data_IF_087355622822
#
_entry.id   IF_087355622822
#
_cell.length_a   1.000
_cell.length_b   1.000
_cell.length_c   1.000
_cell.angle_alpha   90.00
_cell.angle_beta   90.00
_cell.angle_gamma   90.00
#
_symmetry.space_group_name_H-M   'P 1'
#
loop_
_entity.id
_entity.type
_entity.pdbx_description
1 polymer ?
#
# COMPACT_ATOMS: atom_id res chain seq x y z
N UNK A 1 -4.58 -14.21 -22.43
CA UNK A 1 -5.10 -13.34 -22.33
C UNK A 1 -5.36 -13.16 -20.63
N UNK A 2 -4.61 -12.31 -20.44
CA UNK A 2 -4.84 -11.63 -19.10
C UNK A 2 -6.56 -11.04 -18.99
N UNK A 3 -7.70 -11.30 -17.95
CA UNK A 3 -8.25 -11.14 -17.95
C UNK A 3 -8.60 -10.09 -17.50
N UNK A 4 -9.31 -8.42 -17.93
CA UNK A 4 -9.46 -7.40 -17.17
C UNK A 4 -11.25 -7.89 -16.22
N UNK A 5 -10.89 -8.63 -15.29
CA UNK A 5 -12.25 -8.18 -13.99
C UNK A 5 -12.01 -7.01 -13.54
N UNK A 6 -12.97 -5.99 -13.49
CA UNK A 6 -12.68 -4.72 -12.28
C UNK A 6 -13.46 -5.58 -11.07
N UNK A 7 -11.82 -5.34 -10.34
CA UNK A 7 -12.40 -5.09 -9.08
C UNK A 7 -13.32 -4.21 -8.63
N UNK A 8 -14.47 -4.24 -8.49
CA UNK A 8 -15.52 -3.24 -7.67
C UNK A 8 -15.34 -3.91 -6.42
N UNK A 9 -14.30 -2.92 -6.10
CA UNK A 9 -13.93 -2.52 -4.49
C UNK A 9 -15.10 -1.22 -5.06
N UNK A 10 -16.02 -1.45 -4.56
CA UNK A 10 -16.91 0.16 -4.45
C UNK A 10 -16.33 0.88 -3.79
N UNK A 11 -16.56 2.13 -5.24
CA UNK A 11 -15.56 2.78 -4.77
C UNK A 11 -15.20 3.13 -4.01
N UNK A 12 -14.30 3.56 -2.93
CA UNK A 12 -13.86 3.67 -1.57
C UNK A 12 -14.48 5.20 -1.80
N UNK A 13 -15.29 5.42 -0.58
CA UNK A 13 -15.78 7.02 -1.14
C UNK A 13 -15.20 7.49 -0.75
N UNK A 14 -14.84 8.49 -2.07
CA UNK A 14 -13.79 9.68 -2.18
C UNK A 14 -13.29 10.35 -0.80
N UNK A 15 -12.27 10.62 -0.62
CA UNK A 15 -11.86 11.27 0.98
C UNK A 15 -12.93 11.90 1.25
N UNK A 16 -14.13 12.44 0.73
CA UNK A 16 -15.07 13.68 1.49
C UNK A 16 -16.56 12.72 1.72
N UNK A 17 -16.60 11.66 1.14
CA UNK A 17 -17.91 10.82 1.03
C UNK A 17 -17.77 9.68 1.92
N UNK A 18 -16.71 9.45 2.93
CA UNK A 18 -16.59 8.33 3.61
C UNK A 18 -17.02 8.95 5.23
N UNK A 19 -17.64 9.50 5.47
CA UNK A 19 -17.45 10.64 6.87
C UNK A 19 -18.66 9.55 7.81
N UNK A 20 -18.81 8.49 8.06
CA UNK A 20 -19.68 8.10 9.29
C UNK A 20 -20.48 9.39 9.69
N UNK A 21 -21.29 9.78 9.15
CA UNK A 21 -22.49 11.13 9.68
C UNK A 21 -22.59 11.12 11.21
N UNK A 22 -21.55 10.19 12.49
CA UNK A 22 -22.13 9.82 13.81
C UNK A 22 -20.53 10.43 14.47
N UNK A 23 -19.20 10.56 13.81
CA UNK A 23 -18.34 10.80 14.74
C UNK A 23 -16.90 11.76 14.26
N UNK A 24 -17.64 13.13 14.34
CA UNK A 24 -16.93 14.07 13.48
C UNK A 24 -16.07 14.72 15.25
N UNK A 25 -16.20 14.46 15.88
CA UNK A 25 -15.68 15.61 16.89
C UNK A 25 -14.97 15.09 17.61
N UNK A 26 -13.56 15.28 16.95
CA UNK A 26 -12.19 15.38 17.74
C UNK A 26 -11.21 16.43 16.36
N UNK A 27 -11.54 17.23 16.09
CA UNK A 27 -10.28 17.95 15.02
C UNK A 27 -9.16 17.41 15.71
N UNK A 28 -8.97 17.98 17.17
CA UNK A 28 -8.36 17.89 17.70
C UNK A 28 -7.26 16.00 17.54
N UNK A 29 -7.58 14.97 17.26
CA UNK A 29 -6.59 14.14 17.25
C UNK A 29 -6.97 13.87 15.59
N UNK A 30 -7.48 14.62 14.75
CA UNK A 30 -7.16 14.50 13.72
C UNK A 30 -5.89 15.11 13.15
N UNK A 31 -5.63 16.05 14.39
CA UNK A 31 -4.58 16.99 14.07
C UNK A 31 -3.33 16.74 14.46
N UNK A 32 -3.71 16.05 15.85
CA UNK A 32 -2.48 15.34 16.09
C UNK A 32 -1.89 13.79 15.70
N UNK A 33 -3.14 13.00 14.81
CA UNK A 33 -2.51 11.93 14.05
C UNK A 33 -1.71 12.89 12.73
N UNK A 34 -1.98 13.74 12.40
CA UNK A 34 -1.56 14.69 10.93
C UNK A 34 -0.03 14.80 11.70
N UNK A 35 0.15 15.26 12.40
CA UNK A 35 1.42 15.76 12.81
C UNK A 35 1.88 13.94 13.45
N UNK A 36 1.65 12.97 13.78
CA UNK A 36 2.28 11.71 14.20
C UNK A 36 2.81 10.87 12.63
N UNK A 37 1.88 11.74 11.53
CA UNK A 37 2.23 10.80 10.42
C UNK A 37 3.37 10.92 9.36
N UNK A 38 4.18 9.74 9.89
CA UNK A 38 5.50 9.74 9.05
C UNK A 38 5.25 9.33 7.43
N UNK A 39 5.87 9.70 6.57
CA UNK A 39 5.67 9.56 4.89
C UNK A 39 6.81 8.34 5.08
N UNK A 40 6.19 7.05 5.27
CA UNK A 40 6.89 6.08 4.79
C UNK A 40 6.89 5.74 2.95
N UNK A 41 8.14 5.30 2.68
CA UNK A 41 7.92 4.89 1.71
C UNK A 41 8.83 2.90 1.34
N UNK A 42 8.32 2.23 0.64
CA UNK A 42 8.31 0.94 0.64
C UNK A 42 9.63 0.67 -0.32
N UNK A 43 10.99 -0.06 0.26
CA UNK A 43 12.23 -0.27 -0.39
C UNK A 43 12.42 -1.37 -1.67
N UNK A 44 11.82 -1.49 -3.17
CA UNK A 44 11.63 -2.23 -3.88
C UNK A 44 13.00 -2.91 -3.80
N UNK A 45 13.97 -3.31 -3.26
CA UNK A 45 14.98 -4.15 -2.76
C UNK A 45 15.00 -5.25 -1.91
N UNK A 46 13.84 -4.82 -0.85
CA UNK A 46 13.57 -5.78 -0.21
C UNK A 46 12.41 -6.08 -0.68
N UNK A 47 11.72 -6.09 -1.56
CA UNK A 47 10.37 -6.34 -1.86
C UNK A 47 10.71 -7.88 -2.62
N UNK A 48 9.55 -8.91 -1.80
CA UNK A 48 9.27 -9.98 -2.66
C UNK A 48 9.07 -9.88 -3.95
N UNK A 49 9.73 -11.21 -4.98
CA UNK A 49 9.08 -10.76 -5.98
C UNK A 49 7.65 -11.16 -6.70
N UNK A 50 6.98 -11.27 -5.50
CA UNK A 50 5.65 -11.40 -5.72
C UNK A 50 4.92 -10.59 -5.24
N UNK A 51 5.40 -9.37 -4.48
CA UNK A 51 4.88 -8.03 -5.03
C UNK A 51 5.11 -6.82 -6.07
N UNK A 52 4.31 -6.01 -6.51
CA UNK A 52 4.30 -4.81 -7.08
C UNK A 52 4.10 -3.75 -5.56
N UNK A 53 5.01 -2.64 -6.08
CA UNK A 53 5.03 -1.65 -5.18
C UNK A 53 4.58 -0.58 -6.77
N UNK A 54 4.12 0.57 -5.97
CA UNK A 54 3.38 2.00 -6.71
C UNK A 54 5.02 2.51 -6.80
N UNK A 55 4.80 3.54 -8.17
CA UNK A 55 5.83 4.21 -8.25
C UNK A 55 6.48 5.18 -7.37
N UNK A 56 5.55 5.74 -6.61
CA UNK A 56 5.47 6.21 -5.07
C UNK A 56 6.10 5.80 -4.20
N UNK A 57 6.19 4.49 -4.45
CA UNK A 57 6.45 3.16 -3.27
C UNK A 57 5.82 3.49 -1.90
N UNK A 58 4.37 4.10 -2.11
CA UNK A 58 3.25 4.13 -0.63
C UNK A 58 2.09 3.05 -0.75
N UNK A 59 2.45 2.19 -1.97
CA UNK A 59 1.17 1.01 -1.84
C UNK A 59 2.11 -0.29 -2.37
N UNK A 60 1.89 -1.12 -1.92
CA UNK A 60 1.73 -3.05 -2.58
C UNK A 60 0.62 -3.68 -2.63
N UNK A 61 0.58 -4.29 -4.03
CA UNK A 61 -0.22 -5.42 -4.04
C UNK A 61 0.38 -6.64 -4.73
N UNK A 62 0.01 -8.01 -4.35
CA UNK A 62 0.35 -8.88 -4.30
C UNK A 62 0.70 -9.78 -6.18
N UNK A 63 1.34 -10.37 -6.91
CA UNK A 63 0.83 -10.53 -8.14
C UNK A 63 0.82 -12.11 -7.96
N UNK A 64 -0.23 -12.51 -8.87
CA UNK A 64 -0.49 -13.74 -9.48
C UNK A 64 0.80 -14.31 -9.76
N UNK A 65 1.86 -13.86 -10.06
CA UNK A 65 2.83 -14.88 -10.65
C UNK A 65 4.05 -13.85 -10.08
N UNK A 66 5.09 -14.78 -10.04
CA UNK A 66 6.65 -14.10 -9.67
C UNK A 66 7.11 -12.70 -10.33
N UNK A 67 7.34 -12.20 -9.93
CA UNK A 67 8.26 -11.14 -11.04
C UNK A 67 9.61 -11.33 -11.51
N UNK A 68 10.05 -10.95 -13.00
CA UNK A 68 11.53 -11.20 -13.06
C UNK A 68 12.23 -9.82 -12.93
N UNK A 69 12.43 -10.01 -11.26
CA UNK A 69 13.02 -8.88 -10.14
C UNK A 69 14.39 -8.84 -10.30
N UNK A 70 15.77 -8.53 -10.28
CA UNK A 70 16.94 -8.65 -9.86
C UNK A 70 16.85 -9.22 -8.18
N UNK A 71 17.85 -10.55 -8.27
CA UNK A 71 18.17 -10.72 -6.93
C UNK A 71 18.93 -9.64 -6.15
N UNK A 72 18.79 -9.34 -4.82
CA UNK A 72 19.23 -8.74 -3.59
C UNK A 72 19.25 -9.42 -2.85
N UNK A 73 20.96 -9.07 -1.92
CA UNK A 73 20.94 -10.08 -0.60
C UNK A 73 19.40 -9.45 0.75
N UNK A 74 19.66 -8.21 0.46
CA UNK A 74 18.25 -7.74 0.91
C UNK A 74 16.60 -8.03 0.92
N UNK A 75 17.05 -9.09 -0.04
CA UNK A 75 15.45 -9.53 -0.75
C UNK A 75 14.35 -10.89 -0.19
N UNK A 76 13.59 -10.33 0.38
CA UNK A 76 12.67 -11.95 0.96
C UNK A 76 12.41 -12.33 -0.04
N UNK A 77 12.88 -13.81 -0.02
CA UNK A 77 12.42 -15.09 -0.96
C UNK A 77 11.89 -16.09 -0.52
N UNK A 78 10.95 -15.94 0.99
CA UNK A 78 10.61 -17.28 1.61
C UNK A 78 9.13 -16.61 1.35
N UNK A 79 8.97 -15.28 2.24
CA UNK A 79 7.23 -14.76 2.21
C UNK A 79 6.73 -13.56 1.75
N UNK A 80 6.00 -13.01 1.09
CA UNK A 80 5.90 -11.62 0.40
C UNK A 80 5.80 -10.76 1.42
N UNK A 81 6.98 -10.44 2.07
CA UNK A 81 7.50 -9.50 2.69
C UNK A 81 7.93 -7.94 1.82
N UNK A 82 7.89 -6.67 2.53
CA UNK A 82 8.50 -5.40 2.06
C UNK A 82 9.01 -4.52 3.07
N UNK A 83 10.39 -4.14 3.56
CA UNK A 83 10.32 -3.29 4.14
C UNK A 83 10.46 -1.52 4.34
N UNK A 84 9.89 -0.56 5.10
CA UNK A 84 10.08 0.58 4.51
C UNK A 84 11.63 1.23 4.70
N UNK A 85 11.70 2.59 4.26
CA UNK A 85 12.68 3.11 3.98
C UNK A 85 12.71 3.54 5.04
#
# INVERSE_FOLDING_TARGET
>A
RCGKAPFQLDAAPGPDERVCHFSWRSSALKETLRKLQASVTLDPRTAHPDLELSPDGKSVWRCPSRRPVPDTPERFDYWPFVLGH
#
